data_IF_609485516743
#
_entry.id   IF_609485516743
#
_cell.length_a   1.000
_cell.length_b   1.000
_cell.length_c   1.000
_cell.angle_alpha   90.00
_cell.angle_beta   90.00
_cell.angle_gamma   90.00
#
_symmetry.space_group_name_H-M   'P 1'
#
loop_
_entity.id
_entity.type
_entity.pdbx_description
1 polymer ?
#
# COMPACT_ATOMS: atom_id res chain seq x y z
N UNK A 1 5.92 -11.21 22.35
CA UNK A 1 5.76 -9.48 22.86
C UNK A 1 4.47 -8.77 22.65
N UNK A 2 4.03 -8.24 23.91
CA UNK A 2 2.35 -7.42 23.48
C UNK A 2 2.76 -6.12 22.27
N UNK A 3 1.83 -6.33 21.79
CA UNK A 3 2.03 -5.39 20.46
C UNK A 3 2.60 -3.72 21.06
N UNK A 4 1.59 -3.79 22.06
CA UNK A 4 1.92 -2.05 23.00
C UNK A 4 3.06 -2.13 23.46
N UNK A 5 4.32 -3.00 23.34
CA UNK A 5 5.70 -2.98 23.70
C UNK A 5 6.68 -2.97 22.86
N UNK A 6 6.23 -3.25 21.55
CA UNK A 6 7.00 -3.12 20.20
C UNK A 6 7.57 -2.68 19.77
N UNK A 7 6.65 -0.95 20.36
CA UNK A 7 6.73 0.36 19.72
C UNK A 7 6.92 1.23 20.77
N UNK A 8 8.21 2.19 21.41
CA UNK A 8 7.90 3.33 22.53
C UNK A 8 7.20 4.39 21.76
N UNK A 9 6.25 5.00 22.55
CA UNK A 9 5.97 6.18 22.42
C UNK A 9 6.97 7.82 22.10
N UNK A 10 6.69 7.94 20.67
CA UNK A 10 7.93 9.04 20.58
C UNK A 10 7.19 10.22 19.99
N UNK A 11 6.69 11.84 20.45
CA UNK A 11 6.32 12.61 19.98
C UNK A 11 7.32 13.03 18.64
N UNK A 12 6.70 13.15 17.76
CA UNK A 12 7.30 13.80 16.15
C UNK A 12 8.15 14.99 16.33
N UNK A 13 7.92 15.73 17.45
CA UNK A 13 8.56 16.95 17.50
C UNK A 13 9.85 16.66 18.26
N UNK A 14 10.08 15.73 19.19
CA UNK A 14 11.02 14.97 19.59
C UNK A 14 12.07 14.42 19.16
N UNK A 15 11.68 13.90 17.55
CA UNK A 15 12.34 13.07 16.81
C UNK A 15 13.55 13.67 16.26
N UNK A 16 14.77 12.87 15.74
CA UNK A 16 15.84 13.58 14.68
C UNK A 16 15.02 13.91 13.57
N UNK A 17 15.51 15.21 13.38
CA UNK A 17 15.59 15.76 11.49
C UNK A 17 15.94 15.20 10.71
N UNK A 18 15.00 15.12 9.76
CA UNK A 18 15.55 13.68 8.51
C UNK A 18 15.50 14.94 7.34
N UNK A 19 16.63 14.43 6.45
CA UNK A 19 16.87 14.85 4.85
C UNK A 19 16.57 13.85 3.85
N UNK A 20 15.65 13.94 2.86
CA UNK A 20 15.41 13.30 1.83
C UNK A 20 16.91 13.61 0.81
N UNK A 21 17.14 12.60 0.04
CA UNK A 21 17.75 12.88 -0.90
C UNK A 21 17.93 13.58 -2.01
N UNK A 22 18.87 14.55 -2.59
CA UNK A 22 18.90 15.52 -3.39
C UNK A 22 17.98 17.10 -2.93
N UNK A 23 17.94 17.53 -1.35
CA UNK A 23 17.42 18.10 -0.64
C UNK A 23 15.99 18.72 -0.86
N UNK A 24 15.56 17.12 -1.11
CA UNK A 24 13.96 17.33 -1.66
C UNK A 24 12.96 17.05 0.20
N UNK A 25 12.13 17.64 -0.32
CA UNK A 25 11.21 17.91 1.27
C UNK A 25 10.08 17.12 1.30
N UNK A 26 9.48 16.46 0.19
CA UNK A 26 8.28 15.04 0.57
C UNK A 26 9.06 13.76 -0.32
N UNK A 27 8.80 13.03 0.56
CA UNK A 27 8.86 11.55 -0.29
C UNK A 27 7.14 11.62 -0.38
N UNK A 28 6.50 11.19 -2.04
CA UNK A 28 5.50 10.62 -2.35
C UNK A 28 5.75 9.28 -2.66
N UNK A 29 4.97 8.29 -1.92
CA UNK A 29 4.62 6.92 -1.94
C UNK A 29 3.55 6.39 -2.64
N UNK A 30 3.49 5.98 -4.20
CA UNK A 30 1.91 5.64 -4.74
C UNK A 30 2.22 3.97 -4.59
N UNK A 31 0.90 3.29 -4.01
CA UNK A 31 0.73 2.52 -3.66
C UNK A 31 -0.53 1.94 -4.50
N UNK A 32 -0.57 0.75 -5.73
CA UNK A 32 -1.43 -0.10 -6.26
C UNK A 32 -1.49 -1.33 -5.57
N UNK A 33 -2.80 -1.30 -5.00
CA UNK A 33 -3.20 -2.76 -4.14
C UNK A 33 -3.85 -3.28 -5.62
N UNK A 34 -3.11 -4.45 -5.69
CA UNK A 34 -3.68 -5.39 -6.72
C UNK A 34 -4.33 -6.63 -6.39
N UNK A 35 -5.50 -6.80 -5.92
CA UNK A 35 -6.21 -8.06 -5.09
C UNK A 35 -6.93 -9.10 -5.90
N UNK A 36 -6.52 -10.41 -5.15
CA UNK A 36 -7.30 -11.52 -5.90
C UNK A 36 -8.75 -11.44 -4.64
N UNK A 37 -9.84 -11.69 -5.79
CA UNK A 37 -11.41 -12.14 -4.69
C UNK A 37 -11.79 -13.36 -5.48
N UNK A 38 -12.42 -14.52 -4.82
CA UNK A 38 -12.69 -16.13 -4.81
C UNK A 38 -14.22 -15.27 -4.95
N UNK A 39 -14.93 -15.94 -6.14
CA UNK A 39 -16.37 -15.78 -6.15
C UNK A 39 -16.81 -16.95 -4.97
N UNK A 40 -16.14 -17.98 -4.85
CA UNK A 40 -16.57 -18.72 -3.79
C UNK A 40 -17.04 -17.99 -2.03
N UNK A 41 -16.14 -17.54 -2.07
CA UNK A 41 -16.24 -17.05 -1.12
C UNK A 41 -17.01 -15.64 -0.69
N UNK A 42 -17.38 -15.33 0.19
CA UNK A 42 -17.73 -13.64 0.92
C UNK A 42 -16.85 -12.34 0.56
N UNK A 43 -17.59 -11.70 -0.32
CA UNK A 43 -16.98 -10.41 -0.72
C UNK A 43 -15.95 -9.58 0.74
N UNK A 44 -14.66 -9.29 -0.28
CA UNK A 44 -14.12 -8.34 1.02
C UNK A 44 -14.80 -6.87 1.03
N UNK A 45 -15.28 -6.72 0.49
CA UNK A 45 -16.10 -5.51 -0.25
C UNK A 45 -17.56 -5.34 -0.58
N UNK A 46 -18.33 -4.71 -0.26
CA UNK A 46 -19.71 -4.35 -1.22
C UNK A 46 -20.19 -3.21 -2.10
N UNK A 47 -20.53 -3.43 -2.74
CA UNK A 47 -20.67 -2.21 -3.99
C UNK A 47 -22.20 -1.74 -3.78
N UNK A 48 -23.29 -3.50 -3.97
CA UNK A 48 -24.32 -3.56 -4.29
C UNK A 48 -24.65 -4.45 -2.46
N UNK A 49 -25.59 -3.74 -2.16
CA UNK A 49 -26.02 -4.39 -0.91
C UNK A 49 -26.59 -5.68 -1.10
N UNK A 50 -26.70 -6.83 -0.45
CA UNK A 50 -27.62 -7.88 -1.28
C UNK A 50 -29.07 -8.13 -0.55
N UNK A 51 -29.72 -8.13 -2.02
CA UNK A 51 -31.13 -8.14 -1.65
C UNK A 51 -31.69 -9.05 -0.36
N UNK A 52 -32.36 -8.32 0.28
CA UNK A 52 -33.49 -7.98 1.51
C UNK A 52 -32.28 -8.61 2.74
N UNK A 53 -31.04 -7.83 2.61
CA UNK A 53 -30.21 -8.19 3.53
C UNK A 53 -29.59 -9.28 3.72
N UNK A 54 -29.57 -10.48 2.94
CA UNK A 54 -28.90 -11.55 3.19
C UNK A 54 -28.41 -11.95 1.97
N UNK A 55 -26.87 -11.93 2.12
CA UNK A 55 -25.23 -12.58 1.90
C UNK A 55 -25.88 -13.94 0.83
N UNK A 56 -25.60 -13.64 -0.34
CA UNK A 56 -25.85 -14.79 -1.41
C UNK A 56 -24.58 -15.10 -1.61
N UNK A 57 -23.98 -16.43 -2.31
CA UNK A 57 -23.09 -17.17 -2.48
C UNK A 57 -23.33 -17.95 -3.90
N UNK A 58 -22.83 -17.27 -5.19
CA UNK A 58 -21.84 -16.96 -5.06
C UNK A 58 -22.48 -15.09 -5.93
N UNK A 59 -21.77 -14.54 -5.34
CA UNK A 59 -22.02 -12.42 -4.42
C UNK A 59 -21.13 -12.19 -6.39
N UNK A 60 -22.15 -12.57 -7.41
CA UNK A 60 -21.41 -12.15 -8.66
C UNK A 60 -21.43 -10.91 -9.18
N UNK A 61 -22.59 -9.72 -8.52
CA UNK A 61 -22.55 -8.10 -8.71
C UNK A 61 -21.12 -7.78 -8.10
N UNK A 62 -20.85 -7.99 -6.73
CA UNK A 62 -19.90 -7.50 -6.25
C UNK A 62 -18.55 -7.84 -6.79
N UNK A 63 -18.45 -9.60 -7.00
CA UNK A 63 -17.02 -10.05 -7.55
C UNK A 63 -16.90 -9.19 -8.83
N UNK A 64 -17.80 -9.22 -9.80
CA UNK A 64 -17.87 -8.51 -10.87
C UNK A 64 -17.61 -7.14 -11.23
N UNK A 65 -17.44 -6.34 -10.02
CA UNK A 65 -16.96 -5.24 -9.90
C UNK A 65 -16.00 -5.33 -9.68
N UNK A 66 -15.15 -5.79 -8.26
CA UNK A 66 -13.62 -6.36 -9.01
C UNK A 66 -12.79 -6.52 -9.49
N UNK A 67 -13.46 -7.88 -10.82
CA UNK A 67 -13.23 -7.96 -11.83
C UNK A 67 -13.07 -7.16 -12.70
N UNK A 68 -14.12 -6.13 -13.17
CA UNK A 68 -14.22 -5.06 -13.89
C UNK A 68 -12.62 -4.15 -13.73
N UNK A 69 -12.34 -4.19 -12.47
CA UNK A 69 -10.98 -3.39 -12.18
C UNK A 69 -9.82 -4.12 -12.80
N UNK A 70 -9.76 -5.53 -12.52
CA UNK A 70 -8.49 -6.25 -12.81
C UNK A 70 -8.86 -6.28 -14.43
N UNK A 71 -9.69 -6.08 -14.97
CA UNK A 71 -9.89 -6.22 -16.57
C UNK A 71 -9.73 -5.01 -17.20
N UNK A 72 -10.27 -3.97 -17.02
CA UNK A 72 -10.18 -2.88 -17.46
C UNK A 72 -9.53 -1.19 -16.35
N UNK A 73 -9.84 -1.40 -14.78
CA UNK A 73 -9.86 -0.66 -14.33
C UNK A 73 -8.07 -0.32 -13.81
N UNK A 74 -6.86 -1.48 -14.20
CA UNK A 74 -5.37 -1.87 -13.70
C UNK A 74 -4.80 -0.83 -14.73
N UNK A 75 -5.51 -1.15 -15.84
CA UNK A 75 -4.71 -1.01 -17.04
C UNK A 75 -5.06 0.44 -17.64
N UNK A 76 -6.54 1.22 -17.21
CA UNK A 76 -5.72 2.56 -16.86
C UNK A 76 -5.18 3.67 -15.87
N UNK A 77 -4.95 2.77 -14.86
CA UNK A 77 -4.12 3.32 -13.27
C UNK A 77 -3.01 2.92 -14.07
N UNK A 78 -2.49 1.83 -14.69
CA UNK A 78 -1.24 1.63 -15.04
C UNK A 78 -0.09 2.20 -16.11
N UNK A 79 -1.21 3.17 -17.52
CA UNK A 79 -1.14 4.14 -18.15
C UNK A 79 -0.87 5.28 -17.42
N UNK A 80 -1.29 5.41 -16.61
CA UNK A 80 -1.55 6.84 -15.60
C UNK A 80 0.15 7.21 -15.22
N UNK A 81 0.30 5.89 -14.59
CA UNK A 81 1.98 6.03 -13.54
C UNK A 81 2.49 5.86 -14.70
N UNK A 82 2.42 4.71 -15.56
CA UNK A 82 3.70 4.96 -16.43
C UNK A 82 4.28 5.99 -17.51
N UNK A 83 2.77 6.71 -18.13
CA UNK A 83 3.20 7.67 -18.89
C UNK A 83 3.86 8.69 -18.48
N UNK A 84 3.54 8.62 -16.64
CA UNK A 84 4.22 9.96 -15.64
C UNK A 84 5.60 9.12 -15.20
N UNK A 85 5.94 8.32 -14.91
CA UNK A 85 7.25 7.69 -14.68
C UNK A 85 6.84 7.61 -12.92
N UNK A 86 5.42 7.03 -12.89
CA UNK A 86 5.72 7.43 -11.43
C UNK A 86 6.23 5.76 -10.95
N UNK A 87 7.16 5.83 -9.62
CA UNK A 87 7.90 4.95 -8.44
C UNK A 87 6.61 4.45 -7.94
N UNK A 88 6.08 3.02 -8.06
CA UNK A 88 4.89 2.06 -8.12
C UNK A 88 5.18 1.22 -6.75
N UNK A 89 5.03 0.90 -5.77
CA UNK A 89 4.89 -0.10 -4.99
C UNK A 89 3.66 -1.00 -5.48
N UNK A 90 3.43 -2.08 -5.53
CA UNK A 90 2.08 -2.75 -5.94
C UNK A 90 2.06 -3.63 -4.70
N UNK A 91 1.03 -3.44 -4.44
CA UNK A 91 0.53 -4.16 -2.72
C UNK A 91 -0.34 -5.31 -3.87
N UNK A 92 0.26 -6.58 -3.34
CA UNK A 92 -0.07 -7.67 -4.46
C UNK A 92 -0.86 -9.21 -3.53
N UNK A 93 -1.65 -9.28 -3.84
CA UNK A 93 -2.07 -11.24 -3.35
C UNK A 93 -1.08 -11.50 -4.50
N UNK A 94 -0.74 -12.62 -3.64
CA UNK A 94 0.61 -13.10 -4.35
C UNK A 94 0.01 -14.25 -5.52
N UNK A 95 -1.29 -14.90 -5.19
CA UNK A 95 -2.06 -15.80 -5.93
C UNK A 95 -2.18 -14.85 -6.83
N UNK A 96 -2.23 -13.12 -7.52
CA UNK A 96 -2.04 -12.84 -8.77
C UNK A 96 -1.22 -13.42 -9.89
N UNK A 97 -0.12 -13.42 -9.29
CA UNK A 97 1.14 -14.30 -10.55
C UNK A 97 0.35 -15.59 -10.94
N UNK A 98 -0.59 -15.83 -10.61
CA UNK A 98 -0.76 -17.12 -11.71
C UNK A 98 -2.47 -16.67 -11.73
N UNK A 99 -3.48 -16.27 -11.46
CA UNK A 99 -4.87 -15.88 -11.44
C UNK A 99 -4.90 -14.80 -12.68
N UNK A 100 -3.83 -13.64 -12.51
CA UNK A 100 -3.95 -12.64 -13.51
C UNK A 100 -2.34 -12.24 -14.36
N UNK A 101 -1.94 -13.34 -14.40
CA UNK A 101 -0.40 -13.13 -14.73
C UNK A 101 -0.45 -12.37 -16.02
N UNK A 102 -0.60 -11.60 -16.86
CA UNK A 102 -1.18 -10.28 -17.63
C UNK A 102 -0.69 -9.06 -16.92
N UNK A 103 -1.20 -9.20 -16.08
CA UNK A 103 -1.13 -7.95 -14.63
C UNK A 103 0.26 -7.97 -14.03
N UNK A 104 0.46 -9.16 -13.79
CA UNK A 104 1.32 -9.08 -12.48
C UNK A 104 2.65 -8.84 -13.69
N UNK A 105 3.10 -9.64 -14.94
CA UNK A 105 3.88 -9.64 -15.96
C UNK A 105 3.69 -7.83 -16.26
N UNK A 106 3.44 -7.20 -16.58
CA UNK A 106 3.16 -5.94 -17.11
C UNK A 106 3.62 -5.00 -15.89
N UNK A 107 3.45 -5.23 -14.50
CA UNK A 107 3.83 -4.37 -13.64
C UNK A 107 5.48 -5.40 -13.62
N UNK A 108 5.85 -6.14 -13.07
CA UNK A 108 7.10 -6.61 -13.48
C UNK A 108 7.82 -6.02 -14.72
N UNK A 109 7.53 -5.82 -15.84
CA UNK A 109 8.20 -5.56 -16.69
C UNK A 109 8.38 -3.66 -16.71
N UNK A 110 7.20 -3.49 -15.59
CA UNK A 110 7.48 -1.34 -15.50
C UNK A 110 8.17 -1.26 -14.52
N UNK A 111 8.48 -1.97 -14.31
CA UNK A 111 9.98 -1.96 -12.70
C UNK A 111 9.25 -1.82 -11.46
N UNK A 112 7.37 -2.39 -11.29
CA UNK A 112 7.10 -1.65 -9.78
C UNK A 112 7.87 -2.59 -9.25
N UNK A 113 7.91 -2.26 -7.63
CA UNK A 113 8.36 -2.30 -6.64
C UNK A 113 7.14 -3.60 -6.17
N UNK A 114 7.37 -4.88 -5.78
CA UNK A 114 6.20 -6.19 -5.51
C UNK A 114 6.46 -5.91 -4.18
N UNK A 115 5.03 -5.71 -3.48
CA UNK A 115 4.96 -5.57 -2.19
C UNK A 115 3.99 -6.65 -1.51
N UNK A 116 4.61 -7.97 -0.81
CA UNK A 116 3.42 -9.01 -0.21
C UNK A 116 2.33 -8.03 0.37
N UNK A 117 1.20 -8.69 -0.06
CA UNK A 117 -0.05 -8.40 0.58
C UNK A 117 -1.10 -9.41 0.10
N UNK A 118 -0.61 -10.70 1.43
CA UNK A 118 -1.44 -12.11 1.84
C UNK A 118 -0.90 -13.05 0.39
N UNK A 119 -1.92 -14.27 0.50
CA UNK A 119 -1.46 -15.09 -0.10
C UNK A 119 -3.23 -14.33 -1.43
N UNK A 120 -4.23 -14.43 -0.76
CA UNK A 120 -5.28 -13.91 -1.79
C UNK A 120 -6.24 -12.89 -0.76
N UNK A 121 -7.16 -12.02 -0.87
CA UNK A 121 -7.86 -10.87 -0.32
C UNK A 121 -8.48 -11.69 0.95
N UNK A 122 -8.23 -11.49 2.22
CA UNK A 122 -8.59 -11.95 3.39
C UNK A 122 -7.87 -11.80 4.68
N UNK A 123 -8.62 -11.31 5.89
CA UNK A 123 -8.14 -10.60 6.61
C UNK A 123 -6.69 -11.39 7.56
N UNK A 124 -5.75 -11.44 8.14
CA UNK A 124 -4.49 -12.47 8.74
C UNK A 124 -5.20 -13.04 10.04
N UNK A 125 -6.49 -12.76 10.98
CA UNK A 125 -7.23 -13.19 11.70
C UNK A 125 -7.43 -14.51 11.46
N UNK A 126 -8.55 -14.51 9.88
CA UNK A 126 -9.01 -15.67 9.45
C UNK A 126 -8.16 -16.91 8.59
N UNK A 127 -6.81 -16.44 8.61
CA UNK A 127 -6.10 -17.39 8.37
C UNK A 127 -5.76 -18.83 8.91
N UNK A 128 -6.44 -20.17 8.55
CA UNK A 128 -5.79 -21.60 9.53
C UNK A 128 -4.55 -21.37 10.12
N UNK A 129 -3.64 -21.14 9.06
CA UNK A 129 -2.01 -21.17 9.35
C UNK A 129 -1.52 -20.04 8.97
N UNK A 130 -1.08 -19.05 9.55
CA UNK A 130 -0.67 -17.58 9.05
C UNK A 130 0.80 -17.49 8.67
N UNK A 131 1.11 -18.09 9.82
CA UNK A 131 3.15 -18.96 8.77
C UNK A 131 3.00 -19.22 7.96
N UNK A 132 1.97 -20.09 6.94
CA UNK A 132 2.18 -20.98 6.12
C UNK A 132 1.94 -19.71 4.75
N UNK A 133 1.03 -19.64 4.86
CA UNK A 133 0.10 -18.23 4.21
C UNK A 133 1.02 -17.46 3.70
N UNK A 134 2.24 -16.67 4.81
CA UNK A 134 2.98 -15.21 4.74
C UNK A 134 4.03 -16.39 4.23
N UNK A 135 4.07 -17.41 4.47
CA UNK A 135 5.73 -17.91 3.26
C UNK A 135 5.28 -18.34 1.90
N UNK A 136 4.21 -18.69 1.74
CA UNK A 136 3.63 -19.17 0.60
C UNK A 136 3.43 -18.01 -0.71
N UNK A 137 3.26 -16.85 0.45
CA UNK A 137 2.69 -15.67 -0.45
C UNK A 137 4.62 -15.28 -0.76
N UNK A 138 5.40 -14.80 0.25
CA UNK A 138 6.38 -14.99 0.08
C UNK A 138 7.35 -15.53 -1.26
N UNK A 139 7.60 -16.80 -1.16
CA UNK A 139 8.06 -17.70 -1.98
C UNK A 139 7.38 -17.76 -3.61
N UNK A 140 6.04 -17.44 -3.50
CA UNK A 140 5.09 -17.01 -5.13
C UNK A 140 5.53 -16.05 -5.34
N UNK A 141 6.03 -14.73 -4.68
CA UNK A 141 6.48 -13.67 -5.47
C UNK A 141 7.82 -13.66 -5.88
N UNK A 142 8.76 -14.22 -4.97
CA UNK A 142 9.84 -14.62 -5.10
C UNK A 142 10.19 -15.10 -6.36
N UNK A 143 9.46 -16.56 -6.45
CA UNK A 143 9.52 -17.26 -7.92
C UNK A 143 9.23 -17.08 -9.28
N UNK A 144 7.74 -15.20 -9.19
CA UNK A 144 7.68 -14.76 -10.32
C UNK A 144 8.65 -13.67 -10.35
N UNK A 145 9.03 -13.05 -9.43
CA UNK A 145 9.81 -11.58 -9.81
C UNK A 145 11.47 -12.08 -9.64
N UNK A 146 12.22 -12.92 -9.55
CA UNK A 146 13.41 -13.78 -9.14
C UNK A 146 13.61 -13.10 -7.50
N UNK A 147 13.13 -12.25 -7.11
CA UNK A 147 13.77 -11.89 -5.93
C UNK A 147 12.17 -11.66 -4.50
N UNK A 148 12.41 -12.31 -3.83
CA UNK A 148 11.61 -12.40 -2.05
C UNK A 148 11.26 -10.49 -1.96
N UNK A 149 10.01 -10.22 -1.98
CA UNK A 149 9.56 -9.07 -1.47
C UNK A 149 10.02 -8.38 0.26
N UNK A 150 10.79 -7.43 -0.04
CA UNK A 150 11.08 -7.05 1.42
C UNK A 150 9.99 -5.66 2.06
N UNK A 151 8.94 -5.39 1.56
CA UNK A 151 8.12 -5.01 2.30
C UNK A 151 6.41 -5.70 2.11
N UNK A 152 5.55 -5.29 3.10
CA UNK A 152 4.48 -6.14 3.14
C UNK A 152 3.15 -5.13 3.74
N UNK A 153 2.13 -4.98 2.77
CA UNK A 153 0.85 -4.67 3.34
C UNK A 153 -0.09 -5.50 3.65
N UNK A 154 -0.44 -5.85 5.40
CA UNK A 154 -1.46 -6.86 5.30
C UNK A 154 -2.89 -6.39 4.74
N UNK A 155 -3.55 -7.23 4.35
CA UNK A 155 -5.31 -7.61 3.82
C UNK A 155 -6.03 -6.21 4.71
N UNK A 156 -6.32 -5.15 4.18
CA UNK A 156 -6.91 -4.35 5.48
C UNK A 156 -6.22 -4.03 6.26
N UNK A 157 -4.83 -3.88 5.97
CA UNK A 157 -4.19 -3.78 7.61
C UNK A 157 -4.08 -4.45 8.64
N UNK A 158 -4.66 -5.48 8.50
CA UNK A 158 -5.00 -6.33 9.37
C UNK A 158 -3.60 -7.16 10.08
N UNK A 159 -3.60 -7.48 11.35
CA UNK A 159 -2.39 -8.12 12.07
C UNK A 159 -2.77 -9.04 13.46
N UNK A 160 -2.72 -10.00 13.67
CA UNK A 160 -2.60 -10.57 14.99
C UNK A 160 -0.91 -10.22 15.46
N UNK A 161 -1.31 -10.80 16.69
CA UNK A 161 0.01 -10.57 17.40
C UNK A 161 1.29 -11.30 17.38
N UNK A 162 0.71 -11.91 16.18
CA UNK A 162 2.55 -13.29 16.02
C UNK A 162 2.40 -12.34 14.18
N UNK A 163 2.05 -11.63 13.21
CA UNK A 163 1.79 -11.06 12.32
C UNK A 163 3.33 -10.56 12.22
N UNK A 164 3.69 -9.70 12.72
CA UNK A 164 5.00 -9.37 12.42
C UNK A 164 6.15 -9.87 12.37
N UNK A 165 6.35 -10.63 13.74
CA UNK A 165 7.45 -11.99 14.53
C UNK A 165 7.58 -12.69 13.36
N UNK A 166 6.44 -13.12 12.45
CA UNK A 166 6.06 -14.13 10.93
C UNK A 166 6.63 -13.57 9.96
N UNK A 167 6.38 -12.12 9.50
CA UNK A 167 6.95 -11.52 8.79
C UNK A 167 8.34 -11.13 8.66
N UNK A 168 8.97 -10.86 9.86
CA UNK A 168 10.18 -10.97 10.02
C UNK A 168 11.15 -12.65 9.57
N UNK A 169 10.64 -13.23 9.52
CA UNK A 169 11.36 -14.53 9.78
C UNK A 169 11.06 -14.83 8.40
N UNK A 170 10.37 -14.46 7.55
CA UNK A 170 10.38 -14.66 5.81
C UNK A 170 11.33 -13.57 5.29
N UNK A 171 11.74 -12.50 6.02
CA UNK A 171 12.89 -11.84 5.43
C UNK A 171 12.03 -10.25 5.63
N UNK A 172 10.90 -10.04 5.77
CA UNK A 172 10.24 -8.78 5.46
C UNK A 172 11.03 -7.98 6.14
N UNK A 173 11.40 -6.81 5.56
CA UNK A 173 11.92 -5.36 6.58
C UNK A 173 10.75 -4.31 6.93
N UNK A 174 10.24 -4.04 5.71
CA UNK A 174 9.14 -2.84 5.86
C UNK A 174 7.68 -3.41 5.73
N UNK A 175 7.09 -2.33 6.82
CA UNK A 175 5.61 -2.95 6.67
C UNK A 175 4.69 -1.26 6.55
N UNK A 176 3.65 -1.96 5.81
CA UNK A 176 2.91 -0.44 6.48
C UNK A 176 1.66 -0.24 7.21
N UNK A 177 1.44 -1.75 7.86
CA UNK A 177 0.14 -1.98 8.74
C UNK A 177 0.02 -0.68 9.29
N UNK A 178 1.11 -0.03 10.37
CA UNK A 178 0.91 0.71 11.56
C UNK A 178 0.78 1.90 11.07
N UNK A 179 -0.12 2.60 10.60
CA UNK A 179 -0.58 4.18 10.53
C UNK A 179 -0.45 5.31 11.68
N UNK A 180 1.09 5.35 12.43
CA UNK A 180 1.34 5.86 13.43
C UNK A 180 2.25 7.60 13.25
N UNK A 181 2.53 8.11 11.98
CA UNK A 181 3.50 8.51 12.05
C UNK A 181 4.14 8.94 10.23
N UNK A 182 4.63 10.52 9.99
CA UNK A 182 4.39 11.05 9.17
C UNK A 182 6.08 10.31 8.42
N UNK A 183 6.97 9.74 9.45
CA UNK A 183 8.22 9.19 9.05
C UNK A 183 8.02 7.78 9.50
N UNK A 184 9.02 7.20 9.07
CA UNK A 184 9.16 5.85 9.39
C UNK A 184 9.48 5.17 10.99
N UNK A 185 9.22 4.17 11.50
CA UNK A 185 9.64 4.06 12.92
C UNK A 185 10.43 2.56 12.90
N UNK A 186 10.97 2.31 13.90
CA UNK A 186 11.60 0.92 13.91
C UNK A 186 10.57 -0.01 15.26
N UNK A 187 10.18 -1.31 14.80
CA UNK A 187 8.93 -1.94 15.38
C UNK A 187 9.85 -3.07 15.71
N UNK A 188 9.71 -3.37 17.36
CA UNK A 188 10.39 -4.66 17.94
C UNK A 188 10.24 -5.85 17.80
N UNK A 189 10.54 -7.04 17.03
CA UNK A 189 9.98 -8.22 17.04
C UNK A 189 11.19 -8.98 18.02
N UNK A 190 11.16 -10.21 18.44
CA UNK A 190 11.95 -11.64 18.57
C UNK A 190 13.17 -11.68 17.48
N UNK A 191 12.85 -11.42 16.14
CA UNK A 191 13.85 -11.83 15.08
C UNK A 191 13.96 -10.32 14.82
N UNK A 192 14.32 -9.19 15.36
CA UNK A 192 15.11 -8.34 14.87
C UNK A 192 14.29 -7.37 14.90
N UNK A 193 14.83 -6.14 14.29
CA UNK A 193 13.80 -5.28 13.60
C UNK A 193 13.10 -5.26 12.35
N UNK A 194 11.71 -4.40 12.36
CA UNK A 194 10.56 -4.51 11.66
C UNK A 194 10.91 -3.22 11.08
N UNK A 195 10.95 -2.46 10.32
CA UNK A 195 10.47 -1.13 10.17
C UNK A 195 8.60 -0.23 9.66
N UNK A 196 8.19 0.42 10.41
CA UNK A 196 7.12 0.82 9.57
C UNK A 196 7.30 2.03 8.59
N UNK A 197 6.87 1.40 7.36
CA UNK A 197 6.55 2.76 6.13
C UNK A 197 5.35 3.82 6.39
N UNK A 198 5.34 5.28 6.59
CA UNK A 198 4.47 5.86 6.81
C UNK A 198 3.00 5.40 5.53
N UNK A 199 2.08 5.00 6.20
CA UNK A 199 0.85 4.69 5.28
C UNK A 199 -0.28 5.79 5.90
N UNK A 200 -0.67 5.86 4.85
CA UNK A 200 -1.84 6.82 4.88
C UNK A 200 -3.72 6.56 4.88
N UNK A 201 -4.22 6.18 5.73
CA UNK A 201 -5.81 5.85 5.92
C UNK A 201 -6.44 6.75 4.94
N UNK A 202 -6.03 8.72 5.04
CA UNK A 202 -6.90 9.18 4.91
C UNK A 202 -6.94 9.72 3.77
N UNK A 203 -5.78 8.94 2.25
CA UNK A 203 -5.66 9.32 0.80
C UNK A 203 -5.41 7.64 0.80
N UNK A 204 -6.38 7.13 1.09
CA UNK A 204 -6.88 5.56 0.34
C UNK A 204 -8.02 5.99 -0.39
N UNK A 205 -8.12 5.45 -1.61
CA UNK A 205 -9.30 5.49 -2.27
C UNK A 205 -10.65 5.13 -1.87
N UNK A 206 -10.38 3.45 -1.16
CA UNK A 206 -11.02 2.31 -0.51
C UNK A 206 -11.94 3.54 0.86
N UNK A 207 -11.04 4.13 1.98
CA UNK A 207 -11.93 4.86 2.49
C UNK A 207 -12.58 5.83 2.27
N UNK A 208 -12.14 6.89 0.70
CA UNK A 208 -13.03 8.02 0.79
C UNK A 208 -14.05 7.18 0.05
N UNK A 209 -14.10 6.70 -0.96
CA UNK A 209 -15.37 6.52 -1.88
C UNK A 209 -16.07 5.44 -1.24
N UNK A 210 -15.33 4.21 -0.89
CA UNK A 210 -16.18 2.65 -0.45
C UNK A 210 -16.44 3.20 1.19
N UNK A 211 -16.10 3.78 2.39
CA UNK A 211 -16.31 3.70 3.22
C UNK A 211 -17.11 5.16 3.76
N UNK A 212 -16.55 6.12 3.24
CA UNK A 212 -16.96 7.40 3.56
C UNK A 212 -18.09 7.91 2.60
N UNK A 213 -18.41 7.39 0.95
CA UNK A 213 -19.02 6.98 0.19
C UNK A 213 -19.05 9.01 -0.57
N UNK A 214 -17.47 9.39 -0.40
CA UNK A 214 -17.43 10.61 -1.26
C UNK A 214 -17.36 10.95 -2.60
N UNK A 215 -17.93 12.18 -2.79
CA UNK A 215 -17.83 11.80 -4.44
C UNK A 215 -16.20 12.26 -5.17
N UNK A 216 -16.01 12.26 -6.51
CA UNK A 216 -15.20 11.59 -6.76
C UNK A 216 -14.13 12.31 -7.25
N UNK A 217 -14.58 13.80 -6.74
CA UNK A 217 -13.37 14.72 -6.85
C UNK A 217 -12.77 15.18 -5.25
N UNK A 218 -13.14 14.83 -4.38
CA UNK A 218 -12.99 14.67 -2.89
C UNK A 218 -11.43 13.62 -2.88
N UNK A 219 -10.99 13.16 -3.45
CA UNK A 219 -10.05 12.16 -3.82
C UNK A 219 -8.88 13.14 -4.03
N UNK A 220 -8.99 13.61 -5.38
CA UNK A 220 -8.23 14.93 -5.89
C UNK A 220 -8.11 15.90 -4.25
N UNK A 221 -9.08 16.23 -4.38
CA UNK A 221 -8.79 17.53 -3.33
C UNK A 221 -8.24 17.13 -1.80
N UNK A 222 -8.83 15.88 -1.55
CA UNK A 222 -7.82 15.44 -0.32
C UNK A 222 -6.63 15.27 -0.30
N UNK A 223 -6.09 14.63 -1.37
CA UNK A 223 -4.71 14.00 -1.37
C UNK A 223 -4.23 15.64 -2.12
N UNK A 224 -4.33 16.69 -2.54
CA UNK A 224 -3.47 17.91 -2.24
C UNK A 224 -3.55 18.74 -1.48
N UNK A 225 -4.59 18.80 -0.60
CA UNK A 225 -4.69 19.28 0.93
C UNK A 225 -3.27 18.79 1.60
N UNK A 226 -3.75 17.49 1.69
CA UNK A 226 -2.33 16.95 2.45
C UNK A 226 -1.15 16.70 1.85
N UNK A 227 -1.00 16.77 0.76
CA UNK A 227 0.39 17.33 0.29
C UNK A 227 0.97 18.75 0.39
N UNK A 228 0.06 19.62 0.36
CA UNK A 228 0.61 21.07 0.56
C UNK A 228 0.87 21.21 1.83
N UNK A 229 0.34 20.65 2.74
CA UNK A 229 0.71 20.86 4.45
C UNK A 229 1.88 19.97 4.35
N UNK A 230 2.02 18.78 3.99
CA UNK A 230 3.29 17.83 4.17
C UNK A 230 4.34 18.47 3.11
N UNK A 231 3.97 19.35 2.41
CA UNK A 231 5.40 19.59 1.38
C UNK A 231 5.67 20.94 2.50
N UNK A 232 4.82 21.81 2.93
CA UNK A 232 4.94 23.02 3.58
C UNK A 232 6.23 22.43 4.90
N UNK A 233 5.44 21.43 5.92
CA UNK A 233 6.71 21.08 6.92
C UNK A 233 7.57 20.15 6.33
N UNK A 234 7.91 19.92 5.03
CA UNK A 234 8.68 19.25 4.82
C UNK A 234 10.44 20.07 4.25
N UNK A 235 9.77 20.85 4.44
CA UNK A 235 10.55 22.09 4.77
C UNK A 235 11.84 22.40 5.49
N UNK A 236 11.26 21.89 6.72
CA UNK A 236 12.25 22.06 8.02
C UNK A 236 12.65 20.56 8.54
N UNK A 237 12.19 19.56 8.02
CA UNK A 237 11.69 17.62 7.77
C UNK A 237 11.25 17.18 7.11
N UNK A 238 12.13 16.18 6.72
CA UNK A 238 11.57 15.00 5.63
C UNK A 238 10.04 14.72 6.33
N UNK A 239 9.07 14.25 5.11
CA UNK A 239 7.71 14.17 4.98
C UNK A 239 7.67 12.71 4.41
N UNK A 240 6.67 12.03 4.58
CA UNK A 240 6.34 11.32 3.14
C UNK A 240 4.88 10.81 3.36
N UNK A 241 4.27 10.94 2.42
CA UNK A 241 2.91 10.91 1.90
C UNK A 241 2.53 9.35 1.15
N UNK A 242 1.63 8.79 1.77
CA UNK A 242 1.47 7.54 1.17
C UNK A 242 -0.01 8.09 -0.33
N UNK A 243 -0.13 7.51 -1.07
CA UNK A 243 -1.41 7.60 -2.08
C UNK A 243 -1.84 6.07 -2.15
N UNK A 244 -2.95 5.38 -1.78
CA UNK A 244 -3.40 4.22 -1.89
C UNK A 244 -4.55 3.94 -2.85
N UNK A 245 -4.41 3.22 -4.06
CA UNK A 245 -5.10 3.26 -5.51
C UNK A 245 -5.63 2.06 -5.30
N UNK A 246 -6.40 1.43 -5.78
CA UNK A 246 -7.13 -0.01 -6.12
C UNK A 246 -7.63 0.36 -7.17
N UNK A 247 -7.85 -0.58 -8.38
CA UNK A 247 -8.12 -0.79 -10.01
C UNK A 247 -9.73 -0.59 -10.61
N UNK A 248 -10.79 -1.67 -9.01
CA UNK A 248 -12.12 -1.38 -9.33
C UNK A 248 -12.42 -0.04 -8.41
N UNK A 249 -11.60 1.23 -7.84
CA UNK A 249 -12.19 2.53 -7.20
C UNK A 249 -12.19 3.38 -8.16
N UNK A 250 -10.87 3.75 -8.18
CA UNK A 250 -9.91 4.72 -8.97
C UNK A 250 -9.76 4.30 -10.36
N UNK A 251 -9.65 3.35 -10.82
CA UNK A 251 -9.38 3.03 -12.19
C UNK A 251 -10.46 2.80 -12.90
N UNK A 252 -11.92 3.34 -12.88
CA UNK A 252 -12.90 3.31 -13.63
C UNK A 252 -12.82 5.10 -13.87
N UNK A 253 -13.79 4.67 -15.65
CA UNK A 253 -13.80 6.25 -16.19
C UNK A 253 -14.28 7.69 -15.55
N UNK A 254 -14.99 7.15 -14.73
CA UNK A 254 -15.03 8.39 -14.27
C UNK A 254 -14.79 9.17 -13.14
N UNK A 255 -13.64 8.62 -12.64
CA UNK A 255 -12.69 8.63 -11.44
C UNK A 255 -11.32 8.85 -11.90
N UNK A 256 -10.32 8.01 -13.09
CA UNK A 256 -9.07 8.31 -13.43
C UNK A 256 -8.78 9.65 -13.79
N UNK A 257 -9.54 10.28 -13.90
CA UNK A 257 -9.48 11.56 -14.60
C UNK A 257 -8.66 12.67 -13.06
N UNK A 258 -8.99 12.69 -11.94
CA UNK A 258 -8.84 12.94 -10.36
C UNK A 258 -7.33 12.46 -10.31
N UNK A 259 -7.49 10.59 -10.15
CA UNK A 259 -5.76 10.03 -10.38
C UNK A 259 -4.63 11.12 -11.04
N UNK A 260 -4.85 11.09 -12.57
CA UNK A 260 -4.15 11.59 -13.30
C UNK A 260 -3.88 13.37 -12.95
N UNK A 261 -4.91 14.00 -12.59
CA UNK A 261 -4.35 15.60 -12.03
C UNK A 261 -4.27 15.27 -10.86
N UNK A 262 -4.11 14.63 -9.87
CA UNK A 262 -3.03 14.44 -8.64
C UNK A 262 -1.82 13.70 -9.08
N UNK A 263 -1.42 12.51 -9.98
CA UNK A 263 -0.01 12.98 -10.34
C UNK A 263 0.32 14.22 -10.75
N UNK A 264 0.30 14.73 -11.82
CA UNK A 264 0.49 15.57 -12.60
C UNK A 264 0.90 16.98 -11.30
N UNK A 265 -0.45 17.05 -10.20
CA UNK A 265 -0.27 17.70 -9.15
C UNK A 265 1.29 17.66 -8.31
N UNK A 266 1.19 16.21 -8.44
CA UNK A 266 2.64 16.35 -7.41
C UNK A 266 3.63 16.32 -8.26
N UNK A 267 4.11 15.93 -9.67
CA UNK A 267 5.31 15.94 -10.29
C UNK A 267 5.89 17.33 -10.60
N UNK A 268 4.71 17.92 -10.87
CA UNK A 268 4.93 19.81 -10.91
C UNK A 268 5.51 20.25 -10.38
N UNK A 269 5.70 18.90 -8.76
CA UNK A 269 6.84 20.75 -7.77
C UNK A 269 8.39 19.56 -7.58
N UNK A 270 9.03 20.42 -8.22
CA UNK A 270 10.62 20.32 -7.40
C UNK A 270 11.06 19.54 -6.33
N UNK A 271 10.44 19.99 -5.53
CA UNK A 271 10.78 19.27 -4.12
C UNK A 271 10.44 18.03 -3.38
N UNK A 272 10.00 17.73 -4.57
CA UNK A 272 9.09 15.84 -4.56
C UNK A 272 10.06 14.83 -5.29
N UNK A 273 10.16 13.67 -4.02
CA UNK A 273 11.02 12.51 -4.33
C UNK A 273 9.75 11.02 -4.53
N UNK A 274 9.83 10.70 -5.86
CA UNK A 274 9.29 9.77 -6.13
C UNK A 274 9.66 8.44 -5.33
N UNK A 275 8.91 8.08 -4.30
CA UNK A 275 10.03 6.29 -3.63
C UNK A 275 9.28 5.25 -3.83
N UNK A 276 9.42 4.18 -3.64
CA UNK A 276 9.01 3.11 -3.23
C UNK A 276 9.23 2.43 -1.82
N UNK A 277 8.51 1.51 -1.27
CA UNK A 277 8.62 1.35 0.10
C UNK A 277 9.66 0.94 0.38
N UNK A 278 10.94 -0.27 -0.27
CA UNK A 278 12.01 -0.07 0.18
C UNK A 278 12.93 1.01 0.28
N UNK A 279 12.55 1.81 -0.81
CA UNK A 279 13.55 2.99 -1.20
C UNK A 279 13.36 3.80 0.23
N UNK A 280 12.45 4.14 0.40
CA UNK A 280 12.22 4.70 1.88
C UNK A 280 12.74 3.69 2.98
N UNK A 281 12.20 2.86 3.19
CA UNK A 281 12.94 1.96 4.65
C UNK A 281 14.60 2.03 4.07
N UNK A 282 14.74 1.88 3.14
CA UNK A 282 16.56 2.10 2.91
C UNK A 282 17.14 3.11 3.60
N UNK A 283 16.53 4.74 2.73
CA UNK A 283 16.69 5.95 2.91
C UNK A 283 16.51 5.95 4.86
N UNK A 284 15.57 5.88 5.34
CA UNK A 284 15.60 5.90 6.79
C UNK A 284 16.25 5.62 7.44
N UNK A 285 16.89 4.01 7.34
CA UNK A 285 17.64 3.04 8.28
C UNK A 285 19.03 3.82 8.01
N UNK A 286 19.50 4.40 6.68
CA UNK A 286 20.41 5.00 6.50
C UNK A 286 20.37 6.41 7.33
N UNK A 287 19.82 7.16 7.22
CA UNK A 287 19.67 8.32 8.34
C UNK A 287 19.88 8.08 9.68
N UNK A 288 18.86 6.79 10.21
CA UNK A 288 19.02 6.71 11.43
C UNK A 288 20.24 6.23 11.94
N UNK A 289 21.36 5.54 10.78
CA UNK A 289 22.65 5.30 11.08
C UNK A 289 23.77 6.13 11.75
N UNK A 290 23.22 7.62 10.85
CA UNK A 290 23.87 8.85 10.87
C UNK A 290 23.75 9.71 12.22
N UNK A 291 22.43 9.39 12.68
CA UNK A 291 22.16 9.85 13.88
C UNK A 291 22.69 9.69 15.02
N UNK A 292 23.23 8.46 15.23
CA UNK A 292 23.88 7.45 16.32
C UNK A 292 25.40 7.91 15.95
#
# INVERSE_FOLDING_TARGET
MALSDRIAYQAQVDRPKLKLPGGKKLAVWVILNVEEWRIENAMPRVVLSPPMGQPLLPDVPNWSWHEYGMRAGFWRQFKALTDRKIAVTLALNANVCSAYPRVASAALEAGFEFMGHGFVQGPMHKLDNQADAIKRAVDTIAKFTGKPPRSWESPGLTETEETLDLLRLNGIEYVADWVIDDLPQDIATPHGTITTIPYSVETNDIVIHALQHLPSEQFLKRCTDQFDRLYLEGATNARIMAISIHPYITGVPHRIKYLEALLDYVIGHDGVALMTASEIGDWYRTQMARAR
#
